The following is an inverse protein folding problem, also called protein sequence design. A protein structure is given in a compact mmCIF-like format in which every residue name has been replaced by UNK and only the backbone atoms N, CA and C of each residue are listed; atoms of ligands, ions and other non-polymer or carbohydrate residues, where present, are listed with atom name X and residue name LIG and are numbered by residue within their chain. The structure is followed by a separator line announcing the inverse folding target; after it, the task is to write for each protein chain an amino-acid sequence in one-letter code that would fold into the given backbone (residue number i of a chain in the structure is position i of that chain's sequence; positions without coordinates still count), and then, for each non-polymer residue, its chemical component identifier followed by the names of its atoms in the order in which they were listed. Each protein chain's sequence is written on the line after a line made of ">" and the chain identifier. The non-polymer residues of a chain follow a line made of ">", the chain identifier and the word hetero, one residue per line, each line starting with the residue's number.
data_IF_160910245599
#
_entry.id   IF_160910245599
#
_cell.length_a   1.000
_cell.length_b   1.000
_cell.length_c   1.000
_cell.angle_alpha   90.00
_cell.angle_beta   90.00
_cell.angle_gamma   90.00
#
_symmetry.space_group_name_H-M   'P 1'
#
loop_
_entity.id
_entity.type
_entity.pdbx_description
1 polymer ?
#
# COMPACT_ATOMS: atom_id res chain seq x y z
N UNK A 1 12.82 -32.49 -3.98
CA UNK A 1 12.43 -31.07 -4.73
C UNK A 1 12.71 -31.43 -6.03
N UNK A 2 11.20 -31.03 -7.50
CA UNK A 2 11.89 -30.84 -8.31
C UNK A 2 13.04 -30.06 -9.01
N UNK A 3 13.96 -29.90 -9.98
CA UNK A 3 15.03 -28.94 -10.32
C UNK A 3 13.85 -27.99 -11.22
N UNK A 4 14.29 -26.77 -11.49
CA UNK A 4 13.55 -25.70 -12.05
C UNK A 4 14.14 -26.07 -13.85
N UNK A 5 12.75 -25.92 -14.44
CA UNK A 5 13.21 -26.48 -15.88
C UNK A 5 14.06 -25.46 -16.38
N UNK A 6 14.97 -26.19 -17.04
CA UNK A 6 15.63 -25.00 -17.97
C UNK A 6 15.98 -23.94 -18.79
N UNK A 7 14.26 -23.55 -19.15
CA UNK A 7 13.66 -22.52 -20.04
C UNK A 7 14.16 -21.08 -18.43
N UNK A 8 14.02 -21.67 -17.36
CA UNK A 8 13.96 -20.21 -16.07
C UNK A 8 15.46 -20.26 -15.16
N UNK A 9 16.22 -20.68 -16.20
CA UNK A 9 17.71 -20.64 -15.42
C UNK A 9 18.08 -18.78 -16.57
N UNK A 10 18.28 -17.89 -15.37
CA UNK A 10 19.26 -16.83 -16.00
C UNK A 10 20.40 -17.25 -17.13
N UNK A 11 20.47 -16.48 -17.74
CA UNK A 11 22.13 -17.03 -18.64
C UNK A 11 23.07 -16.91 -17.79
N UNK A 12 24.41 -16.86 -18.45
CA UNK A 12 25.67 -16.76 -17.21
C UNK A 12 25.84 -15.47 -16.93
N UNK A 13 25.82 -14.24 -18.21
CA UNK A 13 25.64 -12.94 -17.42
C UNK A 13 24.98 -11.83 -16.86
N UNK A 14 23.70 -13.24 -16.61
CA UNK A 14 22.58 -12.53 -16.35
C UNK A 14 22.76 -12.94 -14.79
N UNK A 15 23.19 -13.98 -14.71
CA UNK A 15 23.53 -14.39 -13.50
C UNK A 15 25.15 -13.51 -12.34
N UNK A 16 25.51 -13.46 -13.51
CA UNK A 16 27.17 -12.85 -12.62
C UNK A 16 26.67 -11.01 -12.59
N UNK A 17 25.67 -10.78 -12.91
CA UNK A 17 25.02 -9.38 -12.86
C UNK A 17 23.83 -9.48 -11.82
N UNK A 18 23.04 -10.35 -11.49
CA UNK A 18 22.10 -10.44 -10.05
C UNK A 18 22.46 -9.46 -8.90
N UNK A 19 21.72 -8.71 -8.27
CA UNK A 19 21.70 -8.47 -7.42
C UNK A 19 22.25 -9.24 -6.26
N UNK A 20 23.33 -9.18 -5.29
CA UNK A 20 23.57 -10.15 -4.04
C UNK A 20 21.96 -9.39 -3.14
N UNK A 21 21.52 -9.94 -2.96
CA UNK A 21 20.17 -10.29 -2.38
C UNK A 21 20.84 -10.23 -0.45
N UNK A 22 21.78 -11.26 -0.21
CA UNK A 22 22.21 -11.17 1.12
C UNK A 22 23.40 -9.72 1.40
N UNK A 23 23.66 -8.89 0.69
CA UNK A 23 24.34 -7.64 1.13
C UNK A 23 23.62 -6.00 1.04
N UNK A 24 22.16 -6.33 0.56
CA UNK A 24 21.12 -5.08 1.18
C UNK A 24 21.26 -5.52 2.38
N UNK A 25 20.96 -4.20 3.00
CA UNK A 25 20.88 -3.91 4.00
C UNK A 25 19.67 -4.30 4.57
N UNK A 26 19.52 -5.21 5.42
CA UNK A 26 18.48 -6.24 6.03
C UNK A 26 16.77 -5.04 6.48
N UNK A 27 15.79 -5.17 5.38
CA UNK A 27 15.07 -4.21 5.84
C UNK A 27 14.46 -3.84 7.12
N UNK A 28 15.06 -4.94 8.02
CA UNK A 28 14.69 -4.80 10.00
C UNK A 28 16.23 -3.44 9.70
N UNK A 29 16.96 -3.56 9.42
CA UNK A 29 17.97 -3.07 10.00
C UNK A 29 17.92 -1.15 9.40
N UNK A 30 17.48 -0.74 8.66
CA UNK A 30 16.96 0.10 7.23
C UNK A 30 16.13 0.64 8.23
N UNK A 31 14.81 0.50 9.09
CA UNK A 31 13.59 0.69 9.36
C UNK A 31 13.73 1.26 11.07
N UNK A 32 14.59 0.31 11.67
CA UNK A 32 14.84 0.86 13.15
C UNK A 32 15.26 2.32 13.25
N UNK A 33 14.28 3.28 13.38
CA UNK A 33 14.57 4.49 13.94
C UNK A 33 14.61 4.51 15.58
N UNK A 34 14.96 5.61 16.43
CA UNK A 34 15.15 5.09 17.98
C UNK A 34 13.22 5.51 18.53
N UNK A 35 12.56 4.69 17.65
CA UNK A 35 10.84 5.70 17.83
C UNK A 35 10.14 4.30 18.10
N UNK A 36 10.27 3.58 18.74
CA UNK A 36 9.26 2.22 19.01
C UNK A 36 8.01 2.19 18.62
N UNK A 37 6.97 3.80 18.75
CA UNK A 37 5.81 3.93 18.81
C UNK A 37 5.59 3.76 16.85
N UNK A 38 6.84 4.51 15.91
CA UNK A 38 6.40 4.65 14.24
C UNK A 38 6.97 3.45 13.72
N UNK A 39 7.83 2.58 14.58
CA UNK A 39 7.93 1.20 14.03
C UNK A 39 6.53 0.33 13.95
N UNK A 40 5.90 0.35 15.42
CA UNK A 40 4.82 -0.50 15.80
C UNK A 40 3.40 0.19 14.71
N UNK A 41 3.44 1.37 14.31
CA UNK A 41 2.86 2.06 13.29
C UNK A 41 2.91 1.93 12.18
N UNK A 42 4.50 1.77 11.36
CA UNK A 42 4.24 0.93 10.21
C UNK A 42 4.16 -0.06 10.22
N UNK A 43 4.59 -1.07 11.24
CA UNK A 43 4.12 -2.44 11.00
C UNK A 43 2.85 -2.56 11.15
N UNK A 44 1.55 -1.85 11.77
CA UNK A 44 0.02 -2.01 11.95
C UNK A 44 -0.21 -1.72 10.32
N UNK A 45 0.41 -0.40 10.24
CA UNK A 45 -0.08 0.31 7.85
C UNK A 45 0.31 -0.73 7.21
N UNK A 46 0.96 -1.81 7.69
CA UNK A 46 1.44 -2.98 6.59
C UNK A 46 0.53 -3.86 6.74
N UNK A 47 -0.37 -4.59 7.71
CA UNK A 47 -1.13 -5.50 7.51
C UNK A 47 -2.05 -5.00 6.36
N UNK A 48 -1.80 -6.57 5.33
CA UNK A 48 -2.98 -6.70 4.86
C UNK A 48 -4.01 -8.19 5.28
N UNK A 49 -3.81 -8.58 6.43
CA UNK A 49 -4.76 -9.65 6.91
C UNK A 49 -4.62 -9.50 8.51
N UNK A 50 -5.96 -9.97 9.26
CA UNK A 50 -5.57 -9.96 10.91
C UNK A 50 -4.60 -11.00 11.43
N UNK A 51 -4.00 -9.86 11.78
CA UNK A 51 -2.66 -10.32 12.93
C UNK A 51 -2.76 -10.43 14.16
N UNK A 52 -1.82 -10.90 15.08
CA UNK A 52 -1.82 -10.88 16.40
C UNK A 52 -0.79 -10.02 16.90
N UNK A 53 -0.86 -9.81 18.81
CA UNK A 53 0.48 -8.90 18.84
C UNK A 53 1.54 -9.31 18.95
N UNK A 54 1.83 -10.75 18.62
CA UNK A 54 3.20 -11.21 18.42
C UNK A 54 3.59 -11.10 16.91
N UNK A 55 3.00 -11.22 16.20
CA UNK A 55 2.75 -11.20 14.60
C UNK A 55 3.22 -9.30 14.38
N UNK A 56 2.39 -8.96 15.06
CA UNK A 56 2.75 -7.17 15.06
C UNK A 56 4.28 -6.82 15.70
N UNK A 57 4.38 -7.23 16.73
CA UNK A 57 5.71 -7.50 17.39
C UNK A 57 6.85 -7.98 16.55
N UNK A 58 7.06 -8.90 15.94
CA UNK A 58 7.74 -9.62 14.74
C UNK A 58 8.16 -8.46 13.43
N UNK A 59 7.17 -7.63 13.16
CA UNK A 59 7.10 -7.01 11.73
C UNK A 59 7.68 -5.57 12.35
N UNK A 60 7.87 -5.20 13.85
CA UNK A 60 7.71 -3.93 14.00
C UNK A 60 9.23 -4.21 14.76
N UNK A 61 9.87 -5.48 14.96
CA UNK A 61 11.44 -5.34 15.41
C UNK A 61 11.64 -5.20 17.53
N UNK A 62 10.23 -5.48 17.61
CA UNK A 62 10.27 -4.84 19.18
C UNK A 62 9.27 -6.05 20.26
N UNK A 63 9.03 -6.27 21.50
CA UNK A 63 8.78 -7.28 22.02
C UNK A 63 7.35 -7.30 22.32
N UNK A 64 6.82 -8.34 22.33
CA UNK A 64 5.49 -8.96 22.49
C UNK A 64 4.43 -7.64 23.76
N UNK A 65 5.24 -7.40 24.61
CA UNK A 65 4.45 -6.86 25.83
C UNK A 65 4.02 -5.44 24.73
N UNK A 66 5.08 -4.97 24.28
CA UNK A 66 4.72 -3.20 23.55
C UNK A 66 3.99 -3.60 22.91
N UNK A 67 3.97 -4.11 21.95
CA UNK A 67 2.73 -4.64 21.02
C UNK A 67 1.47 -4.61 21.56
N UNK A 68 1.33 -5.03 22.42
CA UNK A 68 -0.08 -4.73 22.91
C UNK A 68 -0.32 -3.46 23.91
N UNK A 69 0.40 -3.15 24.18
CA UNK A 69 0.40 -1.64 24.60
C UNK A 69 -0.02 -1.15 22.96
N UNK A 70 1.16 -0.91 22.29
CA UNK A 70 0.73 -0.09 21.45
C UNK A 70 -0.48 -0.21 20.64
N UNK A 71 -1.07 -1.92 20.28
CA UNK A 71 -2.55 -1.86 19.34
C UNK A 71 -3.42 -1.71 20.43
N UNK A 72 -3.20 -1.54 21.72
CA UNK A 72 -4.70 -1.00 22.56
C UNK A 72 -5.12 0.48 22.04
N UNK A 73 -3.31 0.94 22.41
CA UNK A 73 -3.54 2.30 22.24
C UNK A 73 -3.89 2.86 20.64
N UNK A 74 -3.59 2.07 19.44
CA UNK A 74 -3.86 2.05 18.18
C UNK A 74 -5.87 1.64 18.20
N UNK A 75 -5.81 1.02 18.99
CA UNK A 75 -7.34 0.65 18.90
C UNK A 75 -8.34 1.79 19.10
N UNK A 76 -7.87 2.47 20.55
CA UNK A 76 -8.49 3.73 20.90
C UNK A 76 -8.44 4.32 19.85
N UNK A 77 -7.29 4.92 19.02
CA UNK A 77 -7.41 5.81 18.49
C UNK A 77 -7.78 5.59 17.20
N UNK A 78 -8.75 4.37 16.66
CA UNK A 78 -8.97 3.80 15.71
C UNK A 78 -8.44 3.83 14.26
N UNK A 79 -6.94 3.19 14.77
CA UNK A 79 -6.15 2.98 13.53
C UNK A 79 -6.08 1.35 13.34
N UNK A 80 -6.56 0.59 14.19
CA UNK A 80 -6.98 -0.41 14.43
C UNK A 80 -8.09 -1.11 14.71
N UNK A 81 -8.63 -1.89 14.05
CA UNK A 81 -9.41 -2.99 15.18
C UNK A 81 -9.34 -4.25 15.75
N UNK A 82 -9.53 -4.40 16.69
CA UNK A 82 -9.79 -6.39 17.19
C UNK A 82 -11.08 -6.71 16.39
N UNK A 83 -10.68 -8.04 16.05
CA UNK A 83 -11.42 -8.84 15.33
C UNK A 83 -11.81 -10.27 16.07
N UNK A 84 -10.93 -10.89 16.68
CA UNK A 84 -11.18 -12.29 17.30
C UNK A 84 -10.64 -11.75 18.94
N UNK A 85 -10.98 -12.48 19.59
CA UNK A 85 -10.73 -12.47 21.37
C UNK A 85 -9.73 -13.41 21.45
N UNK A 86 -9.67 -14.67 21.13
CA UNK A 86 -8.80 -15.88 21.52
C UNK A 86 -8.04 -16.88 20.30
N UNK A 87 -6.54 -16.25 20.04
CA UNK A 87 -6.12 -14.89 20.43
C UNK A 87 -6.64 -14.12 19.80
N UNK A 88 -6.34 -12.84 20.49
CA UNK A 88 -6.56 -11.60 20.17
C UNK A 88 -5.63 -11.55 18.66
N UNK A 89 -6.48 -10.80 17.52
CA UNK A 89 -5.83 -10.59 16.47
C UNK A 89 -6.77 -9.04 16.14
N UNK A 90 -6.10 -8.57 15.37
CA UNK A 90 -6.43 -6.82 15.03
C UNK A 90 -6.15 -6.50 13.49
N UNK A 91 -6.81 -5.62 13.10
CA UNK A 91 -6.49 -5.29 11.29
C UNK A 91 -6.36 -3.95 10.98
N UNK A 92 -6.03 -3.23 10.46
CA UNK A 92 -5.91 -1.80 9.64
C UNK A 92 -7.36 -1.80 10.00
N UNK A 93 -7.42 -0.32 10.44
CA UNK A 93 -8.70 0.63 10.15
C UNK A 93 -8.78 1.20 9.04
N UNK A 94 -8.77 0.00 7.61
CA UNK A 94 -9.06 0.85 6.33
C UNK A 94 -10.32 1.94 6.04
N UNK A 95 -10.99 1.79 6.60
CA UNK A 95 -12.39 2.93 6.14
C UNK A 95 -12.14 4.23 7.10
N UNK A 96 -11.69 3.95 8.29
CA UNK A 96 -11.13 5.48 9.18
C UNK A 96 -10.38 5.86 8.86
N UNK A 97 -9.10 5.17 8.13
CA UNK A 97 -7.80 6.13 7.41
C UNK A 97 -8.09 6.19 6.46
N UNK A 98 -9.13 5.95 5.01
CA UNK A 98 -9.45 6.54 3.50
C UNK A 98 -10.70 7.66 4.83
N UNK A 99 -11.25 7.62 5.56
CA UNK A 99 -12.08 8.51 5.52
C UNK A 99 -10.98 9.74 6.58
N UNK A 100 -9.94 9.73 7.12
CA UNK A 100 -9.19 10.87 7.62
C UNK A 100 -8.51 11.77 6.52
N UNK A 101 -8.28 10.64 5.34
CA UNK A 101 -7.69 11.32 4.00
C UNK A 101 -8.86 11.98 3.15
N UNK A 102 -9.92 11.64 3.18
CA UNK A 102 -10.85 12.42 2.41
C UNK A 102 -11.17 13.71 2.96
N UNK A 103 -11.33 13.28 4.57
CA UNK A 103 -11.38 14.72 5.49
C UNK A 103 -10.28 15.83 5.19
N UNK A 104 -9.17 15.31 5.19
CA UNK A 104 -7.91 16.40 5.06
C UNK A 104 -7.98 16.92 3.48
N UNK A 105 -8.54 16.21 2.10
CA UNK A 105 -8.69 16.78 1.21
C UNK A 105 -9.57 17.66 1.05
N UNK A 106 -10.47 17.77 1.69
CA UNK A 106 -11.79 18.89 1.92
C UNK A 106 -11.61 19.99 2.79
N UNK A 107 -11.03 19.67 3.86
CA UNK A 107 -10.30 20.99 4.75
C UNK A 107 -8.99 21.69 4.05
N UNK A 108 -8.17 20.75 3.20
CA UNK A 108 -6.90 21.69 2.16
C UNK A 108 -7.34 22.34 0.54
N UNK A 109 -8.00 21.46 0.26
CA UNK A 109 -9.03 22.39 -1.13
C UNK A 109 -10.32 22.12 -1.51
N UNK A 110 -10.38 23.05 -2.38
CA UNK A 110 -11.72 23.43 -2.79
C UNK A 110 -12.78 22.31 -3.95
N UNK A 111 -13.91 22.45 -3.46
CA UNK A 111 -14.50 21.21 -4.62
C UNK A 111 -13.68 21.48 -6.16
N UNK A 112 -13.60 23.09 -6.39
CA UNK A 112 -13.01 23.48 -7.73
C UNK A 112 -11.72 22.78 -7.98
N UNK A 113 -10.57 22.38 -7.22
CA UNK A 113 -9.34 22.26 -7.03
C UNK A 113 -9.70 20.54 -7.39
N UNK A 114 -10.55 20.07 -6.23
CA UNK A 114 -10.01 18.62 -5.89
C UNK A 114 -10.98 17.91 -7.70
N UNK A 115 -11.63 18.48 -8.50
CA UNK A 115 -12.26 18.59 -9.71
C UNK A 115 -11.18 18.88 -10.78
N UNK A 116 -10.07 19.47 -10.65
CA UNK A 116 -9.02 19.76 -11.54
C UNK A 116 -8.05 18.75 -11.55
N UNK A 117 -7.36 17.94 -10.06
CA UNK A 117 -6.73 17.46 -9.68
C UNK A 117 -7.26 15.76 -10.39
N UNK A 118 -8.47 16.02 -9.89
CA UNK A 118 -9.38 14.66 -10.67
C UNK A 118 -9.43 14.05 -12.04
N UNK A 119 -9.45 15.33 -13.11
CA UNK A 119 -8.96 15.36 -14.40
C UNK A 119 -7.63 14.79 -15.09
N UNK A 120 -6.78 15.44 -14.10
CA UNK A 120 -5.20 15.45 -14.28
C UNK A 120 -4.86 13.90 -13.88
N UNK A 121 -5.53 13.32 -12.78
CA UNK A 121 -5.34 11.70 -12.55
C UNK A 121 -5.88 10.68 -13.33
N UNK A 122 -7.27 11.76 -13.75
CA UNK A 122 -8.36 10.37 -14.81
C UNK A 122 -7.08 10.55 -16.16
N UNK A 123 -7.15 11.92 -16.55
CA UNK A 123 -6.23 11.72 -17.73
C UNK A 123 -4.50 10.93 -17.81
N UNK A 124 -4.15 10.73 -16.64
CA UNK A 124 -3.11 10.09 -16.30
C UNK A 124 -3.21 8.66 -16.77
N UNK A 125 -4.24 8.29 -15.74
CA UNK A 125 -4.29 6.65 -15.18
C UNK A 125 -5.06 6.49 -17.42
N UNK A 126 -5.87 7.41 -17.97
CA UNK A 126 -5.97 6.67 -19.31
C UNK A 126 -4.94 6.61 -20.27
N UNK A 127 -3.88 7.20 -20.39
CA UNK A 127 -2.80 7.22 -20.95
C UNK A 127 -2.08 6.34 -20.68
N UNK A 128 -1.97 5.91 -19.25
CA UNK A 128 -1.17 4.59 -19.12
C UNK A 128 -1.96 3.09 -19.36
N UNK A 129 -3.02 3.20 -19.16
CA UNK A 129 -4.32 2.57 -20.03
C UNK A 129 -4.08 2.43 -21.38
N UNK A 130 -4.05 3.40 -22.37
CA UNK A 130 -3.80 3.13 -23.64
C UNK A 130 -2.44 2.75 -24.07
N UNK A 131 -1.18 3.24 -22.83
CA UNK A 131 0.35 2.90 -22.94
C UNK A 131 0.10 0.88 -23.22
N UNK A 132 -0.55 0.39 -22.40
CA UNK A 132 0.06 -0.69 -22.03
C UNK A 132 -1.51 -1.57 -22.79
N UNK A 133 -2.07 -1.43 -23.36
CA UNK A 133 -3.52 -1.79 -24.50
C UNK A 133 -4.18 -3.02 -23.35
N UNK A 134 -4.08 -2.73 -22.00
CA UNK A 134 -5.10 -3.14 -21.16
C UNK A 134 -6.11 -3.03 -20.22
N UNK A 135 -6.91 -3.25 -19.71
CA UNK A 135 -8.18 -2.66 -18.69
C UNK A 135 -7.49 -2.66 -17.38
N UNK A 136 -6.53 -2.72 -17.06
CA UNK A 136 -5.71 -2.79 -15.70
C UNK A 136 -4.41 -2.80 -15.32
N UNK A 137 -3.66 -2.25 -14.67
CA UNK A 137 -2.17 -2.50 -14.45
C UNK A 137 -2.04 -4.25 -13.85
N UNK A 138 -2.48 -4.36 -13.13
CA UNK A 138 -2.28 -6.27 -12.49
C UNK A 138 -2.73 -7.17 -13.83
N UNK A 139 -2.81 -6.81 -14.94
CA UNK A 139 -2.85 -7.44 -16.64
C UNK A 139 -1.54 -6.78 -17.03
N UNK A 140 -0.68 -6.37 -16.69
CA UNK A 140 0.47 -5.28 -17.54
C UNK A 140 1.62 -6.87 -17.08
N UNK A 141 1.76 -7.59 -18.15
CA UNK A 141 2.85 -8.53 -18.24
C UNK A 141 4.77 -8.02 -18.50
N UNK A 142 5.35 -7.11 -17.10
CA UNK A 142 6.82 -6.73 -17.31
C UNK A 142 7.34 -6.97 -17.93
N UNK A 143 7.86 -8.12 -18.24
CA UNK A 143 9.27 -8.87 -19.17
C UNK A 143 8.52 -8.79 -20.98
N UNK A 144 7.75 -9.21 -20.72
CA UNK A 144 7.07 -9.38 -22.01
C UNK A 144 7.03 -7.60 -22.97
N UNK A 145 6.39 -6.71 -22.29
CA UNK A 145 6.30 -5.55 -22.33
C UNK A 145 7.52 -5.07 -22.80
N UNK A 146 8.19 -4.92 -21.62
CA UNK A 146 9.81 -4.69 -22.10
C UNK A 146 10.30 -5.37 -23.20
N UNK A 147 10.58 -6.49 -23.15
CA UNK A 147 10.57 -6.90 -24.60
C UNK A 147 10.03 -6.68 -25.81
N UNK A 148 9.10 -6.48 -25.95
CA UNK A 148 8.37 -6.11 -26.79
C UNK A 148 8.26 -4.12 -27.49
N UNK A 149 8.73 -3.73 -26.17
CA UNK A 149 9.09 -1.94 -26.04
C UNK A 149 10.59 -1.84 -26.38
N UNK A 150 10.98 -2.89 -26.47
CA UNK A 150 12.76 -2.23 -26.00
C UNK A 150 13.00 -1.49 -24.95
N UNK A 151 12.53 -1.67 -23.83
CA UNK A 151 12.25 -0.90 -22.33
C UNK A 151 12.92 -1.81 -21.67
N UNK A 152 13.78 -0.80 -20.20
CA UNK A 152 14.34 -1.87 -19.40
C UNK A 152 12.78 -2.15 -18.14
N UNK A 153 12.73 -3.66 -18.26
CA UNK A 153 11.98 -3.93 -17.04
C UNK A 153 11.47 -3.17 -15.60
N UNK A 154 12.68 -2.21 -15.24
CA UNK A 154 12.70 -1.12 -14.08
C UNK A 154 11.65 0.01 -15.23
N UNK A 155 11.85 0.34 -16.42
CA UNK A 155 11.14 1.78 -16.49
C UNK A 155 9.32 1.28 -16.85
N UNK A 156 9.16 0.02 -17.03
CA UNK A 156 7.59 -0.41 -17.32
C UNK A 156 7.08 -0.84 -15.96
N UNK A 157 7.90 -1.49 -14.63
CA UNK A 157 7.20 -1.15 -13.69
C UNK A 157 7.04 -0.15 -13.01
N UNK A 158 7.94 1.17 -13.08
CA UNK A 158 7.76 2.18 -12.90
C UNK A 158 6.08 2.91 -13.73
N UNK A 159 6.23 2.72 -14.60
CA UNK A 159 5.16 3.36 -15.51
C UNK A 159 3.79 2.49 -15.19
N UNK A 160 4.07 1.45 -14.72
CA UNK A 160 2.84 0.41 -13.81
C UNK A 160 2.29 0.66 -12.63
N UNK A 161 2.90 1.34 -11.94
CA UNK A 161 3.34 1.51 -10.31
C UNK A 161 2.73 2.78 -10.25
N UNK A 162 3.06 4.10 -11.21
CA UNK A 162 2.42 5.64 -11.50
C UNK A 162 0.89 4.97 -11.96
N UNK A 163 0.17 4.02 -12.76
CA UNK A 163 -1.03 3.68 -12.77
C UNK A 163 -1.75 3.30 -11.73
N UNK A 164 -1.22 2.29 -11.37
CA UNK A 164 -1.68 2.08 -9.75
C UNK A 164 -1.93 3.30 -8.86
N UNK A 165 -1.25 4.52 -8.81
CA UNK A 165 -1.13 5.65 -8.06
C UNK A 165 -2.25 6.06 -8.69
N UNK A 166 -2.19 6.85 -9.75
CA UNK A 166 -3.07 7.23 -10.66
C UNK A 166 -4.71 6.99 -10.64
N UNK A 167 -4.74 5.91 -10.50
CA UNK A 167 -5.74 5.02 -10.17
C UNK A 167 -6.66 5.03 -8.86
N UNK A 168 -5.32 4.64 -7.67
CA UNK A 168 -5.81 5.07 -6.18
C UNK A 168 -6.02 6.81 -6.43
N UNK A 169 -5.76 7.53 -6.57
CA UNK A 169 -5.80 8.83 -6.54
C UNK A 169 -7.25 9.27 -7.45
N UNK A 170 -7.41 8.79 -7.92
CA UNK A 170 -9.15 8.80 -8.53
C UNK A 170 -10.30 8.41 -7.51
N UNK A 171 -9.63 7.55 -7.40
CA UNK A 171 -10.40 6.98 -6.64
C UNK A 171 -11.03 7.63 -5.12
N UNK A 172 -10.27 8.25 -4.73
CA UNK A 172 -9.97 8.89 -3.35
C UNK A 172 -10.68 10.48 -3.76
N UNK A 173 -9.92 11.04 -4.76
CA UNK A 173 -10.70 12.53 -5.03
C UNK A 173 -12.34 12.56 -5.52
N UNK A 174 -12.47 10.85 -6.38
CA UNK A 174 -14.02 10.93 -6.55
C UNK A 174 -15.11 10.64 -4.76
N UNK A 175 -14.03 9.97 -4.04
CA UNK A 175 -15.15 10.25 -2.55
C UNK A 175 -15.14 11.32 -1.74
N UNK A 176 -13.73 12.32 -2.14
CA UNK A 176 -13.92 13.26 -1.49
C UNK A 176 -14.85 14.80 -2.09
N UNK A 177 -15.45 14.20 -3.59
CA UNK A 177 -15.90 15.15 -4.01
C UNK A 177 -17.11 14.72 -3.89
N UNK A 178 -17.56 13.43 -3.59
CA UNK A 178 -19.17 12.79 -3.51
C UNK A 178 -19.74 12.78 -1.97
N UNK A 179 -18.29 13.31 -0.62
CA UNK A 179 -18.69 13.11 0.59
C UNK A 179 -19.74 14.60 0.78
N UNK A 180 -20.40 15.08 1.42
CA UNK A 180 -20.79 16.48 1.94
C UNK A 180 -19.90 16.74 3.13
N UNK A 181 -19.29 17.94 3.29
CA UNK A 181 -18.33 18.09 4.61
C UNK A 181 -19.26 18.08 5.83
N UNK A 182 -19.52 16.97 6.02
CA UNK A 182 -20.39 16.22 7.58
C UNK A 182 -21.58 15.44 7.71
N UNK A 183 -21.52 14.59 6.63
CA UNK A 183 -22.53 13.76 6.50
C UNK A 183 -21.82 12.56 7.13
N UNK A 184 -20.94 12.26 7.14
CA UNK A 184 -19.96 10.83 7.62
C UNK A 184 -20.09 10.64 9.14
N UNK A 185 -20.64 11.39 9.68
CA UNK A 185 -21.00 10.99 11.53
C UNK A 185 -22.28 10.83 11.56
N UNK A 186 -22.75 11.26 10.76
CA UNK A 186 -24.41 10.31 10.82
C UNK A 186 -24.37 9.33 10.54
N UNK A 187 -23.99 8.44 9.82
CA UNK A 187 -24.18 7.36 9.54
C UNK A 187 -23.13 6.04 10.28
N UNK A 188 -22.62 6.32 11.23
CA UNK A 188 -21.74 5.69 12.32
C UNK A 188 -22.19 5.33 13.67
N UNK A 189 -23.96 5.62 14.14
CA UNK A 189 -24.94 5.97 15.42
C UNK A 189 -25.75 4.79 14.95
N UNK A 190 -25.49 4.61 13.96
CA UNK A 190 -26.80 3.28 13.76
C UNK A 190 -26.00 1.61 13.34
N UNK A 191 -26.46 1.11 14.48
CA UNK A 191 -26.34 -0.34 14.54
C UNK A 191 -25.49 -1.13 16.15
#
# INVERSE_FOLDING_TARGET
>A
MEEPRSELQADAEERTNAPDFDALTSPEELVRGERTRDDFFDAVLGLSKPATASEVADLAGHGVDAAREYLEWFEQMGIVKQVTESPATYVRNQSYLNWRRVQMLQDEYSSAELLEFLKTEAARAEELAEKFDVASPEAVSLSKHASATDQSIEDVWEAVSAWKTARRRVELLERALATEPGDAADQQTAV
#
